data_IF_870821501847
#
_entry.id   IF_870821501847
#
_cell.length_a   1.000
_cell.length_b   1.000
_cell.length_c   1.000
_cell.angle_alpha   90.00
_cell.angle_beta   90.00
_cell.angle_gamma   90.00
#
_symmetry.space_group_name_H-M   'P 1'
#
loop_
_entity.id
_entity.type
_entity.pdbx_description
1 polymer ?
#
# COMPACT_ATOMS: atom_id res chain seq x y z
N UNK A 1 35.20 42.88 -1.30
CA UNK A 1 35.06 41.88 -2.38
C UNK A 1 33.67 41.37 -2.19
N UNK A 2 32.32 41.38 -2.60
CA UNK A 2 31.48 40.79 -2.69
C UNK A 2 31.16 39.72 -3.36
N UNK A 3 31.21 38.11 -2.78
CA UNK A 3 30.41 37.12 -3.58
C UNK A 3 28.75 37.22 -3.58
N UNK A 4 28.54 37.76 -4.85
CA UNK A 4 27.19 37.07 -5.22
C UNK A 4 26.73 35.84 -5.36
N UNK A 5 26.14 35.03 -4.43
CA UNK A 5 25.92 33.24 -5.30
C UNK A 5 24.58 33.66 -5.28
N UNK A 6 24.43 33.48 -6.37
CA UNK A 6 22.93 33.22 -7.04
C UNK A 6 22.58 31.79 -6.89
N UNK A 7 21.75 31.37 -6.07
CA UNK A 7 20.90 30.24 -5.56
C UNK A 7 19.62 30.47 -6.57
N UNK A 8 19.73 29.65 -7.47
CA UNK A 8 18.30 29.65 -8.04
C UNK A 8 17.31 28.13 -7.45
N UNK A 9 16.26 28.16 -7.39
CA UNK A 9 15.03 27.08 -7.28
C UNK A 9 15.20 27.03 -5.13
N UNK A 10 14.02 28.32 -5.17
CA UNK A 10 13.11 27.92 -4.17
C UNK A 10 13.24 26.39 -2.87
N UNK A 11 13.39 27.11 -1.49
CA UNK A 11 13.98 26.80 -0.47
C UNK A 11 12.94 27.21 0.53
N UNK A 12 11.64 26.98 0.77
CA UNK A 12 11.15 27.85 1.79
C UNK A 12 11.96 27.76 3.45
N UNK A 13 12.96 28.75 3.42
CA UNK A 13 13.36 28.78 4.77
C UNK A 13 12.49 29.50 5.58
N UNK A 14 12.40 28.38 6.93
CA UNK A 14 11.97 29.13 8.07
C UNK A 14 13.12 29.09 8.64
N UNK A 15 13.59 30.37 9.39
CA UNK A 15 14.46 31.04 10.32
C UNK A 15 14.25 30.92 11.61
N UNK A 16 14.66 30.22 12.47
CA UNK A 16 14.13 29.84 13.69
C UNK A 16 16.03 31.11 14.45
N UNK A 17 15.28 32.49 14.97
CA UNK A 17 16.41 33.02 15.57
C UNK A 17 16.62 32.86 17.26
N UNK A 18 18.12 32.04 17.27
CA UNK A 18 18.48 31.94 18.37
C UNK A 18 19.19 33.00 18.59
N UNK A 19 19.73 34.02 19.44
CA UNK A 19 20.85 35.17 19.11
C UNK A 19 21.24 34.87 20.75
N UNK A 20 22.95 34.27 19.82
CA UNK A 20 23.95 34.47 21.13
C UNK A 20 25.25 34.50 20.11
N UNK A 21 26.45 34.75 20.58
CA UNK A 21 27.71 35.25 20.14
C UNK A 21 27.81 34.88 18.97
N UNK A 22 28.52 34.86 17.73
CA UNK A 22 29.87 34.78 16.76
C UNK A 22 30.11 33.24 16.60
N UNK A 23 28.65 32.78 15.93
CA UNK A 23 29.15 31.86 14.30
C UNK A 23 27.69 31.54 14.15
N UNK A 24 27.61 32.20 12.76
CA UNK A 24 26.28 31.67 12.22
C UNK A 24 26.74 30.38 11.81
N UNK A 25 26.05 29.23 12.26
CA UNK A 25 25.61 27.73 12.07
C UNK A 25 24.29 27.69 11.94
N UNK A 26 24.41 27.53 10.22
CA UNK A 26 22.63 27.24 9.17
C UNK A 26 23.16 25.76 9.59
N UNK A 27 22.28 25.01 10.92
CA UNK A 27 21.77 23.83 10.55
C UNK A 27 20.74 23.64 9.51
N UNK A 28 21.18 23.14 8.41
CA UNK A 28 20.12 22.93 6.99
C UNK A 28 19.36 21.79 7.84
N UNK A 29 17.95 21.49 8.76
CA UNK A 29 16.97 20.19 8.76
C UNK A 29 16.65 20.23 7.65
N UNK A 30 17.79 19.24 6.83
CA UNK A 30 16.95 18.69 5.65
C UNK A 30 15.65 18.12 6.15
N UNK A 31 14.34 18.25 5.24
CA UNK A 31 13.11 17.34 5.87
C UNK A 31 13.71 16.18 5.69
N UNK A 32 13.76 14.66 6.73
CA UNK A 32 13.97 13.79 6.20
C UNK A 32 13.80 12.94 4.92
N UNK A 33 14.58 12.85 4.19
CA UNK A 33 14.60 12.29 2.82
C UNK A 33 13.18 11.23 2.88
N UNK A 34 12.45 11.16 2.23
CA UNK A 34 11.07 10.16 1.80
C UNK A 34 11.54 9.56 1.17
N UNK A 35 11.30 7.52 1.21
CA UNK A 35 11.67 7.02 0.97
C UNK A 35 10.33 6.00 0.20
N UNK A 36 9.97 5.53 -1.05
CA UNK A 36 8.99 5.18 -1.72
C UNK A 36 9.56 3.95 -2.58
N UNK A 37 8.60 2.81 -1.85
CA UNK A 37 9.25 1.78 -2.75
C UNK A 37 7.65 1.62 -3.81
N UNK A 38 8.18 1.37 -5.19
CA UNK A 38 7.07 0.63 -6.40
C UNK A 38 7.39 -0.56 -6.44
N UNK A 39 6.19 -1.30 -6.69
CA UNK A 39 6.54 -2.42 -6.62
C UNK A 39 5.38 -2.62 -7.78
N UNK A 40 6.06 -2.74 -9.26
CA UNK A 40 5.96 -2.64 -10.38
C UNK A 40 5.50 -4.48 -11.14
N UNK A 41 4.19 -4.46 -11.64
CA UNK A 41 4.05 -5.84 -12.34
C UNK A 41 3.65 -5.86 -13.44
N UNK A 42 4.02 -5.43 -14.49
CA UNK A 42 3.53 -5.53 -15.52
C UNK A 42 4.93 -5.65 -16.68
N UNK A 43 4.84 -6.77 -17.75
CA UNK A 43 5.48 -7.33 -18.62
C UNK A 43 6.42 -6.53 -19.78
N UNK A 44 5.36 -5.37 -20.11
CA UNK A 44 5.74 -4.32 -21.25
C UNK A 44 6.09 -2.69 -20.65
N UNK A 45 7.33 -2.19 -20.78
CA UNK A 45 7.66 -0.90 -20.60
C UNK A 45 7.01 -0.24 -21.43
N UNK A 46 6.32 -0.26 -22.76
CA UNK A 46 5.45 0.77 -23.84
C UNK A 46 4.16 0.36 -23.10
N UNK A 47 3.87 -0.03 -21.94
CA UNK A 47 2.59 -0.51 -21.63
C UNK A 47 2.09 0.96 -20.92
N UNK A 48 0.38 1.20 -20.80
CA UNK A 48 0.09 2.53 -19.99
C UNK A 48 0.40 2.20 -18.36
N UNK A 49 0.47 0.87 -18.11
CA UNK A 49 1.16 0.90 -16.25
C UNK A 49 2.49 1.08 -16.50
N UNK A 50 3.21 0.82 -17.21
CA UNK A 50 4.98 1.54 -17.25
C UNK A 50 4.89 3.24 -17.50
N UNK A 51 3.99 3.75 -18.12
CA UNK A 51 3.57 4.96 -18.01
C UNK A 51 3.22 5.78 -16.88
N UNK A 52 2.06 5.03 -15.98
CA UNK A 52 2.18 5.32 -14.36
C UNK A 52 2.93 4.96 -13.86
N UNK A 53 4.21 3.89 -13.59
CA UNK A 53 5.29 3.87 -12.82
C UNK A 53 6.04 4.79 -12.81
N UNK A 54 6.14 5.66 -14.36
CA UNK A 54 6.81 6.55 -14.65
C UNK A 54 6.87 7.97 -14.10
N UNK A 55 5.43 8.10 -14.19
CA UNK A 55 4.95 9.13 -13.66
C UNK A 55 5.14 9.23 -12.33
N UNK A 56 5.21 8.39 -11.81
CA UNK A 56 4.95 7.89 -9.97
C UNK A 56 6.27 8.59 -10.06
N UNK A 57 7.16 7.87 -10.58
CA UNK A 57 8.68 7.83 -10.37
C UNK A 57 9.32 9.59 -10.60
N UNK A 58 8.80 10.14 -11.42
CA UNK A 58 9.18 11.63 -11.90
C UNK A 58 8.39 12.45 -10.62
N UNK A 59 6.91 12.75 -10.28
CA UNK A 59 7.13 13.26 -9.55
C UNK A 59 7.30 12.93 -8.03
N UNK A 60 7.13 11.81 -7.58
CA UNK A 60 8.06 11.76 -6.25
C UNK A 60 9.14 12.19 -5.86
N UNK A 61 10.10 11.77 -7.28
CA UNK A 61 11.56 12.53 -7.10
C UNK A 61 11.79 13.66 -7.37
N UNK A 62 10.74 14.51 -8.03
CA UNK A 62 11.14 15.61 -7.76
C UNK A 62 10.83 16.41 -6.56
N UNK A 63 9.69 15.91 -5.51
CA UNK A 63 9.90 16.30 -3.99
C UNK A 63 10.41 15.63 -3.04
N UNK A 64 11.84 14.99 -3.71
CA UNK A 64 13.36 15.52 -3.09
C UNK A 64 12.73 13.73 -2.20
N UNK A 65 12.09 12.92 -2.86
CA UNK A 65 11.67 11.35 -2.36
C UNK A 65 13.19 10.15 -2.97
N UNK A 66 13.62 9.45 -2.24
CA UNK A 66 14.10 8.35 -2.71
C UNK A 66 12.86 7.08 -3.26
N UNK A 67 13.37 7.13 -4.56
CA UNK A 67 12.14 6.18 -4.87
C UNK A 67 12.93 4.75 -5.68
N UNK A 68 12.97 3.77 -4.70
CA UNK A 68 13.05 2.17 -5.47
C UNK A 68 12.05 1.63 -5.73
N UNK A 69 12.49 1.11 -6.46
CA UNK A 69 11.53 0.11 -7.85
C UNK A 69 11.67 -1.83 -7.92
N UNK A 70 10.49 -2.05 -7.36
CA UNK A 70 10.61 -3.66 -7.63
C UNK A 70 10.18 -4.34 -9.03
N UNK A 71 10.72 -3.81 -10.14
CA UNK A 71 9.80 -4.81 -11.11
C UNK A 71 10.18 -6.20 -11.31
N UNK A 72 8.77 -6.54 -11.09
CA UNK A 72 8.66 -7.89 -10.69
C UNK A 72 8.75 -8.65 -12.19
N UNK A 73 8.71 -8.24 -13.33
CA UNK A 73 9.22 -8.95 -14.62
C UNK A 73 10.79 -8.99 -14.84
N UNK A 74 11.38 -7.83 -14.61
CA UNK A 74 12.92 -7.35 -15.14
C UNK A 74 13.44 -8.19 -13.81
N UNK A 75 13.11 -8.32 -13.32
CA UNK A 75 13.38 -8.89 -11.90
C UNK A 75 14.07 -10.65 -12.02
N UNK A 76 12.57 -11.32 -13.06
CA UNK A 76 12.55 -12.54 -12.53
C UNK A 76 11.55 -13.37 -11.68
N UNK A 77 11.27 -12.22 -10.86
CA UNK A 77 11.18 -12.87 -9.20
C UNK A 77 10.11 -14.12 -9.36
N UNK A 78 10.16 -14.83 -9.14
CA UNK A 78 9.80 -16.11 -8.33
C UNK A 78 8.47 -16.01 -7.68
N UNK A 79 7.65 -16.54 -7.90
CA UNK A 79 5.94 -16.19 -7.75
C UNK A 79 5.58 -17.15 -6.77
N UNK A 80 5.72 -18.86 -6.30
CA UNK A 80 5.60 -19.55 -5.88
C UNK A 80 6.43 -19.83 -4.26
N UNK A 81 5.43 -19.47 -3.63
CA UNK A 81 6.01 -20.06 -2.41
C UNK A 81 5.70 -21.27 -1.97
N UNK A 82 7.85 -21.65 -1.84
CA UNK A 82 7.80 -23.38 -1.32
C UNK A 82 8.91 -23.31 -0.76
N UNK A 83 9.57 -24.51 0.05
CA UNK A 83 10.47 -24.31 0.97
C UNK A 83 12.14 -24.37 0.47
N UNK A 84 12.11 -23.97 -1.05
CA UNK A 84 13.08 -22.94 -1.48
C UNK A 84 13.36 -21.64 -1.07
N UNK A 85 12.28 -21.04 -0.85
CA UNK A 85 12.55 -20.02 0.25
C UNK A 85 13.17 -20.10 1.87
N UNK A 86 13.74 -20.99 1.81
CA UNK A 86 14.51 -21.43 3.18
C UNK A 86 15.78 -22.24 3.30
N UNK A 87 17.04 -21.14 3.32
CA UNK A 87 18.24 -21.80 3.43
C UNK A 87 18.83 -22.68 4.83
N UNK A 88 19.58 -23.90 4.59
CA UNK A 88 19.61 -24.82 5.26
C UNK A 88 18.49 -26.01 5.68
N UNK A 89 18.09 -26.45 6.94
CA UNK A 89 17.14 -27.42 7.39
C UNK A 89 16.18 -26.60 7.38
N UNK A 90 15.14 -27.37 6.99
CA UNK A 90 13.72 -27.39 7.77
C UNK A 90 13.36 -28.08 9.12
N UNK A 91 12.65 -27.64 9.91
CA UNK A 91 12.30 -28.30 11.39
C UNK A 91 11.82 -29.12 10.95
N UNK A 92 10.75 -29.36 10.04
CA UNK A 92 9.95 -30.59 10.26
C UNK A 92 9.48 -30.63 8.76
N UNK A 93 10.82 -31.21 7.63
CA UNK A 93 10.71 -31.43 6.51
C UNK A 93 9.45 -32.43 5.79
N UNK A 94 9.32 -33.64 6.54
CA UNK A 94 8.49 -34.80 6.39
C UNK A 94 6.21 -34.35 6.33
N UNK A 95 6.57 -32.97 7.42
CA UNK A 95 5.41 -32.38 7.30
C UNK A 95 5.72 -30.65 7.17
N UNK A 96 5.77 -30.22 6.02
CA UNK A 96 6.25 -29.04 5.93
C UNK A 96 4.52 -28.04 5.89
N UNK A 97 5.37 -26.71 7.07
CA UNK A 97 3.66 -26.10 6.99
C UNK A 97 4.98 -24.73 6.78
N UNK A 98 4.69 -24.37 5.52
CA UNK A 98 5.20 -22.96 5.19
C UNK A 98 4.92 -21.44 6.03
N UNK A 99 3.88 -21.30 6.11
CA UNK A 99 3.92 -20.19 7.51
C UNK A 99 4.48 -20.42 8.67
N UNK A 100 4.76 -21.35 9.30
CA UNK A 100 5.38 -22.07 10.53
C UNK A 100 6.79 -22.10 10.60
N UNK A 101 7.50 -22.60 9.25
CA UNK A 101 9.05 -23.28 8.48
C UNK A 101 9.68 -21.28 8.25
N UNK A 102 8.73 -20.30 7.75
CA UNK A 102 8.84 -19.14 7.07
C UNK A 102 9.18 -17.95 8.41
N UNK A 103 8.24 -17.82 9.49
CA UNK A 103 8.55 -17.51 10.54
C UNK A 103 9.69 -17.98 11.19
N UNK A 104 10.11 -19.28 11.47
CA UNK A 104 11.35 -19.61 12.23
C UNK A 104 12.90 -19.07 11.11
N UNK A 105 12.74 -18.97 10.11
CA UNK A 105 13.60 -18.87 8.72
C UNK A 105 13.72 -17.18 9.22
N UNK A 106 12.67 -16.36 9.12
CA UNK A 106 12.85 -15.00 9.40
C UNK A 106 13.28 -14.52 10.71
N UNK A 107 13.45 -15.34 11.93
CA UNK A 107 13.86 -15.06 13.09
C UNK A 107 15.71 -15.21 12.96
N UNK A 108 16.14 -16.14 12.29
CA UNK A 108 17.22 -17.09 12.37
C UNK A 108 18.26 -16.40 10.94
N UNK A 109 17.30 -15.62 10.07
CA UNK A 109 18.11 -14.80 9.00
C UNK A 109 18.42 -16.06 7.79
N UNK A 110 17.56 -16.94 8.24
CA UNK A 110 17.79 -17.70 6.98
C UNK A 110 16.85 -18.23 5.37
N UNK A 111 15.91 -17.18 5.12
CA UNK A 111 15.27 -16.99 4.31
C UNK A 111 15.96 -16.44 3.11
N UNK A 112 15.77 -16.93 1.91
CA UNK A 112 16.29 -16.29 0.78
C UNK A 112 16.91 -14.96 0.29
N UNK A 113 17.86 -14.59 -0.56
CA UNK A 113 18.42 -13.35 -0.38
C UNK A 113 17.46 -12.13 -1.14
N UNK A 114 16.78 -13.06 -2.14
CA UNK A 114 15.88 -12.18 -2.84
C UNK A 114 14.44 -11.80 -1.89
N UNK A 115 14.29 -12.39 -0.85
CA UNK A 115 13.29 -12.00 0.52
C UNK A 115 13.81 -11.07 0.89
N UNK A 116 14.73 -11.45 1.29
CA UNK A 116 15.34 -10.39 2.20
C UNK A 116 15.63 -8.69 1.74
N UNK A 117 16.18 -8.68 -0.02
CA UNK A 117 16.05 -7.29 -0.35
C UNK A 117 14.62 -6.85 -0.57
N UNK A 118 13.72 -8.03 -0.66
CA UNK A 118 12.41 -6.91 -0.56
C UNK A 118 12.00 -6.60 0.64
N UNK A 119 12.19 -7.39 1.77
CA UNK A 119 12.22 -6.83 3.32
C UNK A 119 13.02 -5.44 3.29
N UNK A 120 13.96 -5.41 3.38
CA UNK A 120 15.06 -4.52 3.47
C UNK A 120 14.33 -3.15 2.56
N UNK A 121 13.64 -3.18 1.41
CA UNK A 121 12.91 -1.98 0.44
C UNK A 121 11.44 -1.80 1.16
N UNK A 122 10.77 -2.67 1.98
CA UNK A 122 9.79 -2.51 2.56
C UNK A 122 9.70 -1.80 3.63
N UNK A 123 11.01 -2.21 4.47
CA UNK A 123 11.30 -1.63 5.97
C UNK A 123 11.87 -0.04 5.63
N UNK A 124 12.53 0.20 4.78
CA UNK A 124 12.81 1.72 4.46
C UNK A 124 11.62 2.31 4.12
N UNK A 125 10.89 1.77 3.10
CA UNK A 125 9.90 2.75 2.25
C UNK A 125 8.80 3.58 3.62
N UNK A 126 8.46 4.58 3.67
CA UNK A 126 7.50 4.93 4.21
C UNK A 126 5.86 5.18 3.34
N UNK A 127 5.87 5.29 2.30
CA UNK A 127 5.27 5.03 0.85
C UNK A 127 5.33 4.06 -0.19
N UNK A 128 4.44 2.54 -0.02
CA UNK A 128 4.26 1.53 -0.86
C UNK A 128 3.28 1.63 -2.39
N UNK A 129 3.40 1.31 -3.36
CA UNK A 129 2.85 2.15 -4.44
C UNK A 129 2.72 1.04 -5.16
N UNK A 130 1.60 -0.41 -5.27
CA UNK A 130 0.97 -0.89 -6.35
C UNK A 130 0.75 -0.80 -7.64
N UNK A 131 1.48 -1.30 -8.70
CA UNK A 131 1.63 -1.01 -9.76
C UNK A 131 1.11 -1.80 -10.79
N UNK A 132 0.15 -2.33 -10.92
CA UNK A 132 -0.47 -2.99 -11.96
C UNK A 132 -1.86 -2.99 -13.09
N UNK A 133 -1.72 -4.25 -13.69
CA UNK A 133 -3.17 -4.14 -14.63
C UNK A 133 -4.06 -5.10 -13.29
N UNK A 134 -5.29 -5.24 -12.90
CA UNK A 134 -6.38 -5.81 -12.39
C UNK A 134 -6.24 -7.10 -13.70
N UNK A 135 -6.14 -8.40 -12.63
CA UNK A 135 -6.48 -9.65 -13.87
C UNK A 135 -7.31 -10.36 -13.15
N UNK A 136 -8.27 -10.84 -13.47
CA UNK A 136 -8.97 -12.02 -12.58
C UNK A 136 -9.88 -10.91 -11.45
N UNK A 137 -10.45 -9.70 -11.60
CA UNK A 137 -10.28 -9.33 -10.49
C UNK A 137 -9.52 -9.17 -8.75
N UNK A 138 -8.43 -8.99 -9.57
CA UNK A 138 -7.12 -9.25 -8.51
C UNK A 138 -5.96 -8.60 -8.86
N UNK A 139 -4.49 -9.14 -8.70
CA UNK A 139 -3.65 -8.99 -8.54
C UNK A 139 -3.23 -9.54 -10.30
N UNK A 140 -2.10 -9.59 -10.63
CA UNK A 140 -1.03 -10.51 -11.37
C UNK A 140 -0.74 -11.37 -10.54
N UNK A 141 -0.96 -12.54 -11.23
CA UNK A 141 0.19 -14.35 -10.06
C UNK A 141 1.38 -13.96 -9.74
N UNK A 142 2.26 -12.84 -10.42
CA UNK A 142 3.78 -12.85 -10.03
C UNK A 142 3.71 -11.93 -8.69
N UNK A 143 2.32 -11.03 -8.77
CA UNK A 143 2.73 -9.71 -7.26
C UNK A 143 1.69 -10.34 -6.17
N UNK A 144 0.91 -11.35 -6.78
CA UNK A 144 0.09 -12.28 -5.67
C UNK A 144 1.53 -13.42 -4.90
N UNK A 145 2.51 -13.73 -5.84
CA UNK A 145 3.59 -14.43 -5.32
C UNK A 145 4.31 -13.43 -4.60
N UNK A 146 4.71 -12.72 -4.60
CA UNK A 146 5.08 -11.18 -4.07
C UNK A 146 4.69 -10.97 -2.68
N UNK A 147 3.61 -10.81 -2.41
CA UNK A 147 2.54 -10.57 -1.31
C UNK A 147 2.92 -12.17 -0.74
N UNK A 148 3.08 -13.04 -1.22
CA UNK A 148 3.20 -14.66 -0.17
C UNK A 148 4.38 -14.73 -0.08
N UNK A 149 5.08 -14.71 0.08
CA UNK A 149 6.53 -14.70 -0.15
C UNK A 149 7.11 -13.72 0.82
N UNK A 150 7.01 -12.32 0.87
CA UNK A 150 7.44 -11.50 1.08
C UNK A 150 6.74 -10.96 2.42
N UNK A 151 5.49 -10.94 2.44
CA UNK A 151 4.76 -10.27 3.40
C UNK A 151 4.75 -12.00 4.89
N UNK A 152 5.45 -12.47 4.89
CA UNK A 152 6.34 -13.09 5.75
C UNK A 152 5.53 -12.84 7.04
N UNK A 153 5.13 -14.11 8.06
CA UNK A 153 4.71 -13.99 9.37
C UNK A 153 6.18 -13.31 9.87
N UNK A 154 6.05 -12.42 10.99
CA UNK A 154 6.62 -11.57 11.90
C UNK A 154 7.47 -10.85 11.31
N UNK A 155 7.44 -10.75 9.92
CA UNK A 155 7.78 -9.38 9.51
C UNK A 155 6.87 -8.53 8.85
N UNK A 156 6.05 -8.76 8.57
CA UNK A 156 4.72 -8.30 7.91
C UNK A 156 3.26 -8.27 8.80
N UNK A 157 3.59 -9.24 9.34
CA UNK A 157 2.16 -9.50 10.34
C UNK A 157 2.71 -10.30 11.73
N UNK A 158 1.38 -10.54 12.72
CA UNK A 158 1.99 -11.56 13.81
C UNK A 158 0.25 -11.29 14.17
N UNK A 159 -0.33 -12.63 14.39
CA UNK A 159 -1.43 -12.78 15.78
C UNK A 159 -1.69 -12.33 16.49
N UNK A 160 -0.77 -11.60 17.35
CA UNK A 160 -1.21 -10.67 18.36
C UNK A 160 -1.22 -9.32 17.68
N UNK A 161 -0.34 -8.94 16.32
CA UNK A 161 -0.70 -7.59 15.59
C UNK A 161 -1.11 -7.74 14.81
N UNK A 162 -2.26 -7.30 14.65
CA UNK A 162 -2.93 -7.46 13.71
C UNK A 162 -3.64 -6.32 13.18
N UNK A 163 -3.99 -6.22 11.83
CA UNK A 163 -4.86 -4.87 11.75
C UNK A 163 -4.30 -3.02 11.55
N UNK A 164 -5.37 -2.51 12.71
CA UNK A 164 -4.37 -1.30 13.66
C UNK A 164 -3.53 -1.68 14.11
N UNK A 165 -2.70 -2.74 14.28
CA UNK A 165 -2.14 -2.45 15.62
C UNK A 165 -0.70 -3.60 14.78
N UNK A 166 -0.75 -3.83 13.65
CA UNK A 166 -0.06 -4.35 12.21
C UNK A 166 1.39 -3.84 12.25
N UNK A 167 2.21 -4.54 11.93
CA UNK A 167 3.92 -4.15 12.07
C UNK A 167 4.11 -2.83 10.59
N UNK A 168 2.91 -2.43 10.04
CA UNK A 168 3.38 -1.52 8.75
C UNK A 168 2.22 -0.39 9.30
N UNK A 169 1.95 -0.21 10.52
CA UNK A 169 0.61 0.92 10.47
C UNK A 169 1.40 2.26 10.39
N UNK A 170 2.74 2.53 10.81
CA UNK A 170 3.11 3.96 10.14
C UNK A 170 3.60 4.39 8.90
N UNK A 171 3.09 3.03 7.51
CA UNK A 171 3.37 3.65 6.70
C UNK A 171 2.25 3.32 5.48
N UNK A 172 2.11 4.27 4.81
CA UNK A 172 0.84 4.23 3.74
C UNK A 172 0.96 3.41 2.75
N UNK A 173 -0.30 3.04 1.71
CA UNK A 173 -0.07 2.26 0.76
C UNK A 173 -0.78 2.65 0.21
N UNK A 174 -0.80 2.32 -1.66
CA UNK A 174 -1.33 2.64 -2.98
C UNK A 174 -1.97 1.51 -3.85
N UNK A 175 -3.13 0.92 -3.94
CA UNK A 175 -3.00 0.59 -4.74
C UNK A 175 -3.24 1.38 -6.39
N UNK A 176 -2.68 1.11 -7.55
CA UNK A 176 -2.39 1.77 -8.84
C UNK A 176 -2.71 1.28 -9.80
N UNK A 177 -3.69 1.00 -10.34
CA UNK A 177 -4.33 -0.29 -11.53
C UNK A 177 -4.85 0.44 -12.41
N UNK A 178 -4.88 -0.65 -14.05
CA UNK A 178 -5.55 -0.17 -14.90
C UNK A 178 -6.66 -1.87 -15.07
N UNK A 179 -7.84 -1.20 -15.53
CA UNK A 179 -9.02 -2.31 -15.50
C UNK A 179 -9.17 -2.39 -17.15
N UNK A 180 -9.43 -2.87 -18.06
CA UNK A 180 -10.07 -3.72 -18.78
C UNK A 180 -11.11 -3.06 -19.10
N UNK A 181 -11.97 -3.41 -18.19
CA UNK A 181 -13.85 -2.47 -17.92
C UNK A 181 -13.68 -1.12 -17.82
N UNK A 182 -14.81 -0.76 -18.26
CA UNK A 182 -14.98 1.45 -17.99
C UNK A 182 -15.59 0.95 -16.15
N UNK A 183 -15.36 1.87 -15.89
CA UNK A 183 -16.34 2.74 -14.43
C UNK A 183 -17.57 1.73 -14.12
N UNK A 184 -18.38 2.05 -15.04
CA UNK A 184 -19.44 2.12 -15.00
C UNK A 184 -19.62 0.36 -14.88
N UNK A 185 -19.57 -0.69 -15.60
CA UNK A 185 -19.06 -2.14 -15.27
C UNK A 185 -18.95 -2.20 -13.80
N UNK A 186 -18.72 -1.50 -13.28
CA UNK A 186 -18.05 -1.82 -11.52
C UNK A 186 -19.19 -0.94 -10.65
N UNK A 187 -20.03 -0.26 -11.01
CA UNK A 187 -21.00 0.06 -10.36
C UNK A 187 -21.90 -0.98 -9.49
N UNK A 188 -22.46 -0.56 -8.49
CA UNK A 188 -23.04 -1.56 -7.76
C UNK A 188 -24.79 -2.36 -9.01
N UNK A 189 -25.06 -1.72 -9.93
CA UNK A 189 -25.69 -2.03 -11.05
C UNK A 189 -25.18 -2.43 -12.23
N UNK A 190 -23.50 -2.31 -12.16
CA UNK A 190 -23.02 -2.81 -13.27
C UNK A 190 -22.75 -4.34 -13.44
N UNK A 191 -22.58 -4.90 -14.46
CA UNK A 191 -22.43 -6.22 -14.58
C UNK A 191 -20.92 -7.35 -14.28
N UNK A 192 -19.95 -6.14 -13.31
CA UNK A 192 -18.96 -6.95 -12.63
C UNK A 192 -19.54 -6.46 -11.11
N UNK A 193 -20.18 -6.04 -10.59
CA UNK A 193 -20.98 -5.85 -9.44
C UNK A 193 -20.10 -4.89 -8.67
N UNK A 194 -20.12 -4.59 -7.72
CA UNK A 194 -19.36 -3.36 -6.80
C UNK A 194 -17.86 -3.21 -6.54
N UNK A 195 -17.22 -2.33 -7.12
CA UNK A 195 -15.63 -2.73 -6.86
C UNK A 195 -15.19 -2.09 -5.41
N UNK A 196 -15.99 -2.02 -4.50
CA UNK A 196 -15.68 -2.08 -3.00
C UNK A 196 -15.39 -3.25 -2.73
N UNK A 197 -16.16 -4.10 -2.86
CA UNK A 197 -16.26 -5.53 -2.61
C UNK A 197 -15.07 -6.40 -3.21
N UNK A 198 -14.69 -6.03 -4.91
CA UNK A 198 -13.76 -6.27 -5.45
C UNK A 198 -12.49 -6.13 -4.81
N UNK A 199 -12.41 -4.91 -4.27
CA UNK A 199 -10.93 -4.33 -3.77
C UNK A 199 -10.86 -5.09 -2.04
N UNK A 200 -11.93 -5.22 -1.13
CA UNK A 200 -11.60 -5.39 -0.14
C UNK A 200 -10.95 -6.19 0.46
N UNK A 201 -10.77 -7.81 -0.22
CA UNK A 201 -9.93 -8.79 0.11
C UNK A 201 -8.53 -8.54 0.19
N UNK A 202 -7.97 -7.75 -0.91
CA UNK A 202 -6.44 -6.55 -1.24
C UNK A 202 -6.51 -5.89 -0.02
N UNK A 203 -7.59 -5.03 0.02
CA UNK A 203 -7.10 -3.40 0.91
C UNK A 203 -7.09 -3.85 2.10
N UNK A 204 -8.18 -4.88 2.72
CA UNK A 204 -8.40 -5.27 3.66
C UNK A 204 -7.64 -6.54 4.63
N UNK A 205 -7.60 -7.69 4.01
CA UNK A 205 -7.77 -8.61 3.97
C UNK A 205 -5.91 -8.94 3.75
N UNK A 206 -5.05 -8.22 2.90
CA UNK A 206 -3.62 -8.09 2.47
C UNK A 206 -2.57 -6.90 3.11
N UNK A 207 -3.70 -5.87 3.16
CA UNK A 207 -2.40 -4.63 3.40
C UNK A 207 -2.95 -4.32 4.65
N UNK A 208 -4.08 -3.75 4.99
CA UNK A 208 -4.74 -3.41 6.40
C UNK A 208 -4.35 -4.48 7.65
N UNK A 209 -3.99 -6.05 7.01
CA UNK A 209 -3.99 -6.83 7.95
C UNK A 209 -2.56 -6.56 8.65
N UNK A 210 -1.61 -6.23 7.39
CA UNK A 210 -0.03 -6.16 7.68
C UNK A 210 -0.12 -4.97 8.49
N UNK A 211 -0.93 -3.75 8.55
CA UNK A 211 -1.17 -2.55 9.59
C UNK A 211 -1.00 -1.33 8.15
N UNK A 212 -1.00 -1.39 6.99
CA UNK A 212 -0.99 -0.15 6.41
C UNK A 212 -1.89 0.68 6.28
N UNK A 213 -2.06 2.19 6.22
CA UNK A 213 -2.75 3.27 6.16
C UNK A 213 -3.09 2.86 4.52
N UNK A 214 -3.99 2.56 4.24
CA UNK A 214 -4.30 2.40 2.81
C UNK A 214 -5.03 3.55 2.64
N UNK A 215 -4.11 4.12 0.93
CA UNK A 215 -4.89 5.28 1.02
C UNK A 215 -6.15 4.84 -0.50
N UNK A 216 -7.19 5.86 -0.72
CA UNK A 216 -7.90 5.75 -1.91
C UNK A 216 -7.16 4.79 -3.05
N UNK A 217 -7.82 3.67 -3.77
CA UNK A 217 -6.80 3.76 -5.19
C UNK A 217 -6.43 4.26 -6.18
N UNK A 218 -5.73 4.45 -6.87
CA UNK A 218 -5.82 5.07 -8.48
C UNK A 218 -6.74 4.10 -9.25
N UNK A 219 -7.77 4.33 -9.70
CA UNK A 219 -8.18 3.08 -10.59
C UNK A 219 -7.77 4.23 -11.59
N UNK A 220 -7.47 3.48 -12.92
CA UNK A 220 -7.13 3.68 -14.42
C UNK A 220 -8.53 2.87 -15.51
N UNK A 221 -9.43 3.38 -15.60
CA UNK A 221 -10.63 2.72 -16.03
C UNK A 221 -10.32 2.96 -17.99
N UNK A 222 -10.37 1.34 -17.93
CA UNK A 222 -10.42 1.03 -19.84
C UNK A 222 -9.35 1.77 -20.58
N UNK A 223 -8.06 2.33 -20.24
CA UNK A 223 -7.30 2.80 -20.78
C UNK A 223 -6.95 2.14 -22.46
N UNK A 224 -6.75 0.78 -22.16
CA UNK A 224 -6.49 0.34 -23.34
C UNK A 224 -7.88 0.44 -24.55
N UNK A 225 -9.36 0.83 -24.07
CA UNK A 225 -10.24 1.11 -25.18
C UNK A 225 -10.06 3.04 -25.09
N UNK A 226 -9.29 3.37 -24.51
CA UNK A 226 -9.48 5.00 -24.29
C UNK A 226 -8.20 5.76 -25.41
N UNK A 227 -8.86 6.93 -26.06
CA UNK A 227 -7.94 7.84 -26.96
C UNK A 227 -6.55 7.84 -26.80
N UNK A 228 -5.70 8.16 -26.97
CA UNK A 228 -4.49 8.99 -26.39
C UNK A 228 -4.38 10.32 -25.61
N UNK A 229 -5.22 10.96 -26.29
CA UNK A 229 -5.73 12.37 -25.37
C UNK A 229 -6.56 11.88 -24.19
N UNK A 230 -7.57 11.01 -23.50
CA UNK A 230 -7.57 10.32 -22.80
C UNK A 230 -6.95 9.71 -21.58
N UNK A 231 -5.62 9.10 -22.30
CA UNK A 231 -4.66 8.11 -21.58
C UNK A 231 -3.50 9.18 -21.09
N UNK A 232 -3.69 10.26 -21.78
CA UNK A 232 -2.58 11.78 -21.66
C UNK A 232 -2.93 12.23 -20.05
N UNK A 233 -4.62 12.73 -20.45
CA UNK A 233 -5.16 13.30 -19.08
C UNK A 233 -5.54 12.03 -17.85
N UNK A 234 -5.49 10.83 -17.89
CA UNK A 234 -5.26 10.38 -16.73
C UNK A 234 -3.93 10.61 -16.46
N UNK A 235 -2.90 10.50 -16.88
CA UNK A 235 -1.67 10.26 -16.55
C UNK A 235 -1.29 11.73 -15.72
N UNK A 236 -1.69 12.81 -16.62
CA UNK A 236 -1.99 13.91 -15.94
C UNK A 236 -2.68 14.21 -14.26
N UNK A 237 -3.78 13.76 -14.45
CA UNK A 237 -4.54 13.66 -13.06
C UNK A 237 -4.24 12.79 -12.09
N UNK A 238 -3.03 11.28 -12.29
CA UNK A 238 -2.18 10.65 -11.38
C UNK A 238 -0.88 11.79 -11.27
N UNK A 239 -0.22 12.58 -11.70
CA UNK A 239 0.66 13.61 -11.47
C UNK A 239 0.41 14.46 -10.52
N UNK A 240 -0.92 15.05 -11.04
CA UNK A 240 -1.68 15.55 -10.15
C UNK A 240 -2.16 15.57 -8.55
N UNK A 241 -2.17 14.20 -8.05
CA UNK A 241 -2.77 13.45 -6.70
C UNK A 241 -1.32 13.12 -6.31
N UNK A 242 -0.63 12.73 -6.79
CA UNK A 242 0.97 12.41 -6.65
C UNK A 242 1.44 13.97 -5.79
N UNK A 243 1.34 14.76 -6.26
CA UNK A 243 1.69 15.57 -5.63
C UNK A 243 1.48 16.35 -3.86
N UNK A 244 0.36 15.82 -3.82
CA UNK A 244 -0.37 15.81 -2.63
C UNK A 244 -0.53 14.75 -1.74
N UNK A 245 -0.21 13.31 -2.45
CA UNK A 245 -0.32 11.99 -1.60
C UNK A 245 0.18 11.91 -0.18
N UNK A 246 1.08 12.10 0.36
CA UNK A 246 1.23 12.56 1.41
C UNK A 246 0.30 12.95 2.73
N UNK A 247 -0.61 13.79 2.01
CA UNK A 247 -1.59 14.68 2.95
C UNK A 247 -2.74 14.11 2.73
N UNK A 248 -3.07 13.23 1.84
CA UNK A 248 -4.34 12.04 1.64
C UNK A 248 -4.67 11.23 2.68
N UNK A 249 -5.87 11.59 3.58
CA UNK A 249 -6.53 10.69 4.37
C UNK A 249 -6.85 9.07 4.08
N UNK A 250 -6.00 8.32 4.61
CA UNK A 250 -6.87 6.93 4.07
C UNK A 250 -8.04 6.51 4.49
N UNK A 251 -7.71 5.40 3.69
CA UNK A 251 -9.36 4.54 3.95
C UNK A 251 -9.66 4.27 5.32
N UNK A 252 -11.06 3.93 5.42
CA UNK A 252 -11.47 3.83 6.63
C UNK A 252 -11.83 2.20 6.82
N UNK A 253 -11.42 1.49 8.00
CA UNK A 253 -11.34 0.21 8.47
C UNK A 253 -12.15 0.09 9.41
N UNK A 254 -12.98 -0.82 9.90
CA UNK A 254 -13.45 -1.29 11.64
C UNK A 254 -12.01 -1.61 12.61
N UNK A 255 -11.63 -0.99 13.49
CA UNK A 255 -10.32 -1.01 14.47
C UNK A 255 -10.49 -2.15 15.27
N UNK A 256 -9.10 -2.56 15.44
CA UNK A 256 -9.72 -4.03 16.28
C UNK A 256 -9.81 -3.79 17.31
N UNK A 257 -9.95 -2.46 18.42
CA UNK A 257 -10.56 -2.43 19.83
C UNK A 257 -11.96 -2.36 19.33
N UNK A 258 -13.15 -3.05 18.67
CA UNK A 258 -14.13 -3.31 18.45
C UNK A 258 -14.30 -4.63 18.52
N UNK A 259 -13.67 -5.52 18.70
CA UNK A 259 -13.36 -6.75 18.72
C UNK A 259 -12.63 -7.46 20.23
N UNK A 260 -13.75 -8.64 20.42
CA UNK A 260 -13.40 -9.63 21.15
C UNK A 260 -12.27 -10.38 20.58
N UNK A 261 -10.63 -9.86 20.74
CA UNK A 261 -9.65 -10.38 20.75
C UNK A 261 -8.88 -11.57 20.91
N UNK A 262 -10.01 -12.45 21.82
CA UNK A 262 -9.59 -14.21 22.27
C UNK A 262 -10.51 -15.39 21.56
N UNK A 263 -9.52 -16.01 21.48
CA UNK A 263 -10.36 -17.80 20.95
C UNK A 263 -11.46 -17.52 21.58
N UNK A 264 -11.77 -17.76 23.19
CA UNK A 264 -13.38 -17.86 23.46
C UNK A 264 -14.56 -16.46 23.24
N UNK A 265 -13.81 -15.63 22.67
CA UNK A 265 -14.91 -14.39 22.17
C UNK A 265 -15.21 -14.73 20.45
N UNK A 266 -14.20 -15.79 20.10
CA UNK A 266 -14.64 -16.12 18.52
C UNK A 266 -13.72 -14.81 17.49
N UNK A 267 -13.07 -13.94 18.03
CA UNK A 267 -12.82 -12.57 17.47
C UNK A 267 -13.96 -11.82 16.46
N UNK A 268 -14.90 -11.76 17.26
CA UNK A 268 -16.60 -11.26 16.88
C UNK A 268 -16.28 -9.63 17.28
N UNK A 269 -17.19 -8.87 17.05
CA UNK A 269 -17.39 -7.92 17.40
C UNK A 269 -18.06 -7.80 18.77
N UNK A 270 -17.66 -6.87 19.75
CA UNK A 270 -18.20 -6.50 20.69
C UNK A 270 -19.41 -6.47 21.12
N UNK A 271 -20.43 -7.13 22.06
CA UNK A 271 -21.61 -7.17 21.90
C UNK A 271 -22.59 -5.68 21.80
N UNK A 272 -22.00 -4.78 22.74
CA UNK A 272 -22.07 -3.16 22.65
C UNK A 272 -21.76 -2.75 21.37
N UNK A 273 -21.02 -2.58 20.62
CA UNK A 273 -20.95 -1.87 19.24
C UNK A 273 -21.83 -2.66 18.39
N UNK A 274 -22.33 -3.89 18.58
CA UNK A 274 -23.49 -4.29 17.44
C UNK A 274 -24.81 -3.58 17.97
N UNK A 275 -24.83 -3.24 19.11
CA UNK A 275 -26.15 -2.53 19.96
C UNK A 275 -25.98 -0.94 19.74
N UNK A 276 -25.06 -0.62 19.71
CA UNK A 276 -24.46 0.90 19.27
C UNK A 276 -24.99 1.16 17.99
N UNK A 277 -24.73 0.09 16.96
CA UNK A 277 -25.09 0.65 15.58
C UNK A 277 -26.43 -0.32 14.80
N UNK A 278 -27.28 -0.67 16.16
CA UNK A 278 -28.54 -0.98 15.53
C UNK A 278 -28.90 -0.13 14.47
N UNK A 279 -29.04 0.80 14.85
CA UNK A 279 -30.12 2.03 14.04
C UNK A 279 -29.48 2.63 13.10
N UNK A 280 -28.09 2.71 12.65
CA UNK A 280 -27.50 2.70 11.67
C UNK A 280 -27.54 2.35 10.28
N UNK A 281 -27.75 2.97 9.20
CA UNK A 281 -28.26 2.70 7.99
C UNK A 281 -27.58 1.48 7.16
N UNK A 282 -25.88 1.86 7.63
CA UNK A 282 -25.26 0.89 6.69
C UNK A 282 -24.15 0.57 7.84
N UNK A 283 -23.43 -0.72 7.24
CA UNK A 283 -22.50 -1.45 8.20
C UNK A 283 -21.59 -0.32 8.10
N UNK A 284 -20.44 -1.32 9.24
CA UNK A 284 -18.99 -0.32 9.63
C UNK A 284 -17.82 -0.29 8.15
N UNK A 285 -17.69 -1.54 7.56
CA UNK A 285 -17.23 -1.28 6.15
C UNK A 285 -18.07 -2.17 5.39
N UNK A 286 -16.82 -2.58 4.12
CA UNK A 286 -17.35 -3.39 2.98
C UNK A 286 -17.63 -4.78 3.22
N UNK A 287 -16.62 -5.30 4.09
CA UNK A 287 -16.43 -6.73 4.95
C UNK A 287 -17.04 -6.67 6.39
N UNK A 288 -17.11 -5.57 6.84
CA UNK A 288 -18.48 -5.45 8.22
C UNK A 288 -19.75 -4.91 7.91
N UNK A 289 -20.46 -5.24 7.03
CA UNK A 289 -21.53 -4.51 6.27
C UNK A 289 -22.62 -5.38 7.51
N UNK A 290 -22.63 -6.40 8.22
CA UNK A 290 -23.64 -6.78 9.65
C UNK A 290 -24.63 -7.06 8.97
N UNK A 291 -25.20 -7.63 7.82
CA UNK A 291 -26.48 -7.91 7.31
C UNK A 291 -26.92 -6.59 6.68
N UNK A 292 -26.55 -5.30 6.88
CA UNK A 292 -27.13 -4.15 6.17
C UNK A 292 -26.14 -3.56 4.86
N UNK A 293 -27.12 -2.60 4.41
CA UNK A 293 -26.18 -1.88 2.83
C UNK A 293 -24.67 -1.57 3.58
N UNK A 294 -24.23 -1.50 2.06
CA UNK A 294 -22.12 -1.19 2.63
C UNK A 294 -22.39 0.01 2.30
N UNK A 295 -21.68 0.81 3.10
CA UNK A 295 -21.41 2.13 2.77
C UNK A 295 -20.57 2.47 1.76
N UNK A 296 -21.01 3.34 1.11
CA UNK A 296 -20.99 4.06 -0.05
C UNK A 296 -19.64 4.36 0.04
N UNK A 297 -18.72 3.40 -1.56
CA UNK A 297 -16.99 4.27 -1.53
C UNK A 297 -15.95 3.55 -0.40
N UNK A 298 -16.54 2.92 0.30
CA UNK A 298 -16.00 2.77 1.57
C UNK A 298 -14.47 2.00 1.20
N UNK A 299 -14.18 1.94 0.32
CA UNK A 299 -12.46 0.97 -0.10
C UNK A 299 -12.19 2.17 -1.82
N UNK A 300 -12.92 2.92 -1.89
CA UNK A 300 -13.04 3.73 -2.69
C UNK A 300 -12.37 5.36 -2.55
N UNK A 301 -12.71 5.42 -1.64
CA UNK A 301 -12.99 7.22 -0.84
C UNK A 301 -12.56 6.78 0.09
N UNK A 302 -11.81 7.99 0.66
CA UNK A 302 -11.61 8.27 2.58
C UNK A 302 -12.94 8.56 2.90
N UNK A 303 -13.42 7.88 4.32
CA UNK A 303 -14.67 9.17 4.65
C UNK A 303 -13.90 10.69 5.03
N UNK A 304 -15.28 11.51 5.33
CA UNK A 304 -14.51 12.66 5.79
C UNK A 304 -14.16 12.72 7.28
N UNK A 305 -13.64 13.44 7.61
CA UNK A 305 -13.46 12.92 9.21
C UNK A 305 -14.35 13.42 9.85
N UNK A 306 -14.74 12.48 11.00
CA UNK A 306 -16.22 12.53 11.57
C UNK A 306 -16.03 13.61 12.64
N UNK A 307 -16.06 15.19 12.70
CA UNK A 307 -16.39 15.89 13.61
C UNK A 307 -16.90 15.97 14.83
#
# INVERSE_FOLDING_TARGET
MCLVIRLSKVVQVFSLTLQCDSKLTVVLCTAAERNVLIVYAHQSNGSFNAAARDAAMEVLQSQGCRVTVSDLYAMGFRACATADDIIGELKNPDNFHYGEETVQAWKEGRLTDDIKAEHQKVREAQLIIFQFPMYWFSVPAILKGWIDRVLTQGFAFSLQNMYSNGNFKDKKVILSFTTGSTEGMFLPDGVHGDINVVLWPLQSGTLYFCGFQVLPPQIFWAPGHSPPETQKAMLVAWRKRLATLWEETPLSFTPTNLFDMSFSGGFRLLPQVKEQRQEEPYGLSTGHHLGKPIPPNNQTKASPPHD
#
